data_IF_006790768542
#
_entry.id   IF_006790768542
#
_cell.length_a   1.000
_cell.length_b   1.000
_cell.length_c   1.000
_cell.angle_alpha   90.00
_cell.angle_beta   90.00
_cell.angle_gamma   90.00
#
_symmetry.space_group_name_H-M   'P 1'
#
loop_
_entity.id
_entity.type
_entity.pdbx_description
1 polymer ?
#
# COMPACT_ATOMS: atom_id res chain seq x y z
N UNK A 1 -1.16 -12.86 10.51
CA UNK A 1 0.31 -12.29 10.84
C UNK A 1 0.95 -11.74 9.52
N UNK A 2 2.08 -11.07 9.38
CA UNK A 2 2.35 -10.44 8.30
C UNK A 2 2.66 -11.74 7.34
N UNK A 3 3.24 -12.38 7.64
CA UNK A 3 3.20 -13.69 6.34
C UNK A 3 2.01 -14.45 5.24
N UNK A 4 0.85 -13.54 6.43
CA UNK A 4 -0.52 -13.98 5.34
C UNK A 4 -0.85 -12.77 3.88
N UNK A 5 0.54 -11.93 3.94
CA UNK A 5 0.31 -11.02 3.04
C UNK A 5 1.29 -10.79 2.11
N UNK A 6 2.52 -11.99 2.30
CA UNK A 6 3.55 -12.11 1.34
C UNK A 6 2.71 -12.63 0.10
N UNK A 7 4.05 -12.28 -1.27
CA UNK A 7 3.03 -12.30 -2.61
C UNK A 7 1.67 -11.82 -2.84
N UNK A 8 1.17 -11.24 -1.90
CA UNK A 8 0.22 -10.58 -2.16
C UNK A 8 0.13 -9.32 -2.83
N UNK A 9 -1.16 -8.67 -3.32
CA UNK A 9 -1.14 -7.10 -3.59
C UNK A 9 -1.76 -6.16 -2.39
N UNK A 10 -1.03 -5.75 -1.48
CA UNK A 10 -1.35 -4.86 -0.68
C UNK A 10 -1.76 -3.59 -0.74
N UNK A 11 -2.37 -3.22 0.35
CA UNK A 11 -2.53 -1.62 0.25
C UNK A 11 -1.97 -0.91 2.08
N UNK A 12 -1.13 -0.61 2.18
CA UNK A 12 0.15 0.07 3.31
C UNK A 12 -0.58 1.66 3.83
N UNK A 13 -1.35 1.81 4.59
CA UNK A 13 -1.54 3.42 5.12
C UNK A 13 -0.47 3.76 6.14
N UNK A 14 -0.04 4.71 5.81
CA UNK A 14 1.07 4.93 6.67
C UNK A 14 0.37 5.85 7.84
N UNK A 15 0.86 6.81 9.22
CA UNK A 15 1.03 7.36 10.07
C UNK A 15 0.99 8.98 9.14
N UNK A 16 1.85 9.23 8.35
CA UNK A 16 1.70 10.29 7.56
C UNK A 16 1.08 10.27 6.10
N UNK A 17 0.11 11.32 5.60
CA UNK A 17 -0.61 11.02 4.50
C UNK A 17 -0.15 10.39 3.19
N UNK A 18 0.40 9.50 3.17
CA UNK A 18 1.02 8.97 2.21
C UNK A 18 0.07 7.37 2.64
N UNK A 19 -0.09 6.75 1.35
CA UNK A 19 -0.86 5.60 1.18
C UNK A 19 0.29 4.97 0.08
N UNK A 20 0.76 3.75 0.12
CA UNK A 20 1.49 2.77 -0.30
C UNK A 20 0.90 1.51 -1.04
N UNK A 21 0.31 1.22 -2.43
CA UNK A 21 -0.18 -0.05 -2.69
C UNK A 21 0.87 -0.96 -3.31
N UNK A 22 1.37 -2.33 -3.11
CA UNK A 22 1.97 -2.57 -4.45
C UNK A 22 2.07 -4.68 -3.49
N UNK A 23 2.79 -5.14 -4.21
CA UNK A 23 3.07 -6.71 -4.17
C UNK A 23 4.07 -6.50 -2.70
N UNK A 24 3.38 -7.02 -1.93
CA UNK A 24 4.74 -6.92 -0.55
C UNK A 24 5.46 -8.54 -1.16
N UNK A 25 6.86 -8.85 -0.60
CA UNK A 25 7.70 -9.66 -1.35
C UNK A 25 8.47 -9.65 0.19
N UNK A 26 8.50 -9.52 0.69
CA UNK A 26 9.60 -9.24 2.06
C UNK A 26 9.24 -8.68 3.45
N UNK A 27 9.51 -8.57 4.80
CA UNK A 27 9.47 -7.95 5.71
C UNK A 27 10.52 -8.61 6.45
N UNK A 28 11.13 -7.67 7.23
CA UNK A 28 12.02 -7.84 8.43
C UNK A 28 11.69 -6.96 9.92
N UNK A 29 12.41 -7.07 11.01
CA UNK A 29 12.01 -6.33 11.88
C UNK A 29 11.83 -4.83 11.54
N UNK A 30 11.95 -4.16 10.57
CA UNK A 30 12.60 -2.64 10.75
C UNK A 30 11.20 -2.40 9.44
N UNK A 31 11.67 -3.27 8.11
CA UNK A 31 10.98 -2.75 7.14
C UNK A 31 9.92 -3.92 6.30
N UNK A 32 8.97 -3.09 5.61
CA UNK A 32 8.41 -4.16 4.63
C UNK A 32 8.97 -3.31 3.13
N UNK A 33 8.95 -4.60 2.29
CA UNK A 33 9.74 -4.43 1.36
C UNK A 33 8.51 -4.37 -0.24
N UNK A 34 8.01 -3.26 -0.78
CA UNK A 34 7.21 -3.82 -1.49
C UNK A 34 8.15 -3.51 -3.04
N UNK A 35 7.05 -4.39 -4.11
CA UNK A 35 7.76 -4.31 -5.36
C UNK A 35 6.78 -3.89 -6.57
N UNK A 36 6.75 -2.97 -7.70
CA UNK A 36 6.03 -2.47 -8.24
C UNK A 36 4.95 -1.85 -7.52
N UNK A 37 5.37 -0.79 -6.83
CA UNK A 37 4.87 -0.06 -5.83
C UNK A 37 4.16 1.30 -6.62
N UNK A 38 3.00 1.82 -6.22
CA UNK A 38 2.49 3.05 -6.07
C UNK A 38 2.67 3.58 -4.62
N UNK A 39 3.35 4.48 -4.67
CA UNK A 39 3.44 4.86 -3.04
C UNK A 39 3.24 6.69 -3.28
N UNK A 40 2.03 7.15 -3.16
CA UNK A 40 1.37 8.85 -3.16
C UNK A 40 1.05 9.26 -1.92
N UNK A 41 1.41 10.58 -2.30
CA UNK A 41 0.73 11.71 -1.25
C UNK A 41 -0.51 12.22 -1.63
N UNK A 42 -0.97 11.98 -0.15
CA UNK A 42 -2.80 12.34 -0.64
C UNK A 42 -2.51 13.97 -0.73
N UNK A 43 -1.68 14.78 -0.63
CA UNK A 43 -1.54 16.31 -1.00
C UNK A 43 -1.07 16.51 -1.81
N UNK A 44 -0.76 16.03 -2.59
CA UNK A 44 -0.43 16.24 -4.33
C UNK A 44 -2.10 15.97 -4.92
N UNK A 45 -2.68 15.50 -4.37
CA UNK A 45 -4.31 15.62 -5.58
C UNK A 45 -5.44 16.26 -4.46
N UNK A 46 -7.02 16.63 -4.47
CA UNK A 46 -7.93 16.31 -3.99
C UNK A 46 -8.88 15.37 -3.50
N UNK A 47 -7.97 14.00 -4.04
CA UNK A 47 -8.58 12.71 -3.43
C UNK A 47 -8.30 12.43 -2.02
N UNK A 48 -9.17 11.59 -1.54
CA UNK A 48 -8.74 10.80 -0.10
C UNK A 48 -8.67 10.08 -0.44
N UNK A 49 -7.91 8.90 1.03
CA UNK A 49 -7.01 8.06 0.41
C UNK A 49 -8.66 6.93 0.54
N UNK A 50 -9.71 6.83 0.47
CA UNK A 50 -10.89 5.63 0.29
C UNK A 50 -10.82 5.77 -1.13
N UNK A 51 -11.21 6.92 -1.68
CA UNK A 51 -11.29 6.89 -3.05
C UNK A 51 -10.25 6.76 -3.92
N UNK A 52 -8.95 6.84 -3.38
CA UNK A 52 -8.03 6.44 -4.00
C UNK A 52 -7.53 5.15 -3.80
N UNK A 53 -7.67 4.39 -3.33
CA UNK A 53 -7.89 2.60 -2.72
C UNK A 53 -8.96 2.08 -3.50
N UNK A 54 -10.20 2.89 -3.37
CA UNK A 54 -10.83 2.27 -4.43
C UNK A 54 -10.84 2.30 -5.76
N UNK A 55 -10.28 3.55 -6.43
CA UNK A 55 -9.86 3.84 -7.62
C UNK A 55 -8.29 2.51 -7.92
N UNK A 56 -7.76 2.25 -7.24
CA UNK A 56 -6.65 1.54 -7.69
C UNK A 56 -7.15 0.22 -7.44
N UNK A 57 -8.01 -0.39 -6.49
CA UNK A 57 -8.99 -1.82 -6.72
C UNK A 57 -9.36 -1.67 -8.37
N UNK A 58 -10.30 -0.93 -8.89
CA UNK A 58 -10.95 -0.71 -9.93
C UNK A 58 -9.83 -0.79 -11.20
N UNK A 59 -9.05 -0.03 -11.21
CA UNK A 59 -7.79 0.60 -12.27
C UNK A 59 -6.77 -0.01 -12.41
N UNK A 60 -6.37 -1.28 -10.97
CA UNK A 60 -5.08 -1.11 -10.89
C UNK A 60 -4.15 -0.35 -10.60
N UNK A 61 -3.21 -1.04 -9.92
CA UNK A 61 -1.83 -0.06 -9.00
C UNK A 61 -1.40 0.39 -9.98
N UNK A 62 -1.25 1.80 -9.83
CA UNK A 62 -0.46 3.02 -10.69
C UNK A 62 0.89 2.78 -10.55
N UNK A 63 1.65 1.84 -10.93
CA UNK A 63 3.02 1.50 -10.01
C UNK A 63 3.87 2.93 -10.49
N UNK A 64 4.34 3.86 -9.53
CA UNK A 64 5.40 4.44 -9.71
C UNK A 64 6.91 4.16 -9.09
N UNK A 65 7.15 3.76 -8.55
CA UNK A 65 8.62 2.77 -7.70
C UNK A 65 8.49 1.51 -8.08
N UNK A 66 9.64 0.80 -8.37
CA UNK A 66 10.27 -0.70 -8.95
C UNK A 66 10.07 -1.41 -7.41
N UNK A 67 10.60 -0.38 -6.52
CA UNK A 67 10.97 -1.11 -5.38
C UNK A 67 10.87 -0.17 -4.18
N UNK A 68 10.23 -0.35 -2.83
CA UNK A 68 10.23 0.62 -1.73
C UNK A 68 10.23 -0.25 -0.46
N UNK A 69 11.00 0.61 0.63
CA UNK A 69 11.32 -0.20 1.41
C UNK A 69 10.40 0.83 2.58
N UNK A 70 9.78 0.54 3.37
CA UNK A 70 8.70 0.99 4.43
C UNK A 70 8.76 1.24 5.90
N UNK A 71 9.33 2.11 6.52
CA UNK A 71 9.33 1.65 7.82
C UNK A 71 8.19 1.00 8.45
N UNK A 72 8.37 0.00 9.38
CA UNK A 72 7.06 -1.35 9.71
C UNK A 72 6.71 -0.26 11.10
N UNK A 73 7.64 0.82 11.73
CA UNK A 73 6.92 1.99 12.93
C UNK A 73 6.13 2.88 12.00
N UNK A 74 5.91 3.11 11.02
CA UNK A 74 5.55 4.36 10.44
C UNK A 74 4.16 3.55 9.72
N UNK A 75 3.44 2.31 9.71
CA UNK A 75 2.60 1.54 9.64
C UNK A 75 1.73 1.79 10.36
N UNK A 76 0.53 2.38 10.23
CA UNK A 76 -0.87 1.88 10.80
C UNK A 76 -1.27 0.40 10.69
N UNK A 77 -1.79 0.59 9.01
CA UNK A 77 -2.24 -0.82 8.45
C UNK A 77 -2.05 -1.29 7.40
N UNK A 78 -2.13 -2.61 7.18
CA UNK A 78 -1.94 -3.41 5.99
C UNK A 78 -3.14 -4.19 5.42
N UNK A 79 -3.57 -4.13 4.44
CA UNK A 79 -4.65 -5.11 3.73
C UNK A 79 -4.00 -5.64 2.44
N UNK A 80 -5.07 -7.05 2.53
CA UNK A 80 -4.60 -7.13 0.63
C UNK A 80 -5.81 -6.52 -0.05
N UNK A 81 -5.58 -6.36 -0.95
CA UNK A 81 -6.39 -5.55 -2.15
C UNK A 81 -7.53 -5.80 -2.65
N UNK A 82 -7.43 -7.30 -2.28
CA UNK A 82 -8.39 -8.36 -2.75
C UNK A 82 -9.47 -8.22 -1.38
N UNK A 83 -8.99 -7.53 -0.20
CA UNK A 83 -9.69 -7.60 0.60
C UNK A 83 -10.86 -6.36 0.94
N UNK A 84 -10.05 -5.42 -0.11
CA UNK A 84 -10.82 -4.21 -0.25
C UNK A 84 -12.47 -4.20 -0.83
N UNK A 85 -13.28 -3.90 0.44
CA UNK A 85 -14.71 -4.40 0.15
C UNK A 85 -15.31 -2.57 -0.45
N UNK A 86 -15.82 -3.17 -1.59
CA UNK A 86 -17.21 -2.03 -1.90
C UNK A 86 -18.04 -2.20 -1.41
N UNK A 87 -19.25 -1.20 -0.90
CA UNK A 87 -20.25 -1.07 -0.40
C UNK A 87 -21.30 -1.42 -1.08
#
# INVERSE_FOLDING_TARGET
MLNEYLESKVVVDLISPYVCLGKLVRYDDHYLELRNADFHDLRDTDTTRELYVAESVATGIKRNRKRILIRRTEVVAISKIEDVVDE
#
